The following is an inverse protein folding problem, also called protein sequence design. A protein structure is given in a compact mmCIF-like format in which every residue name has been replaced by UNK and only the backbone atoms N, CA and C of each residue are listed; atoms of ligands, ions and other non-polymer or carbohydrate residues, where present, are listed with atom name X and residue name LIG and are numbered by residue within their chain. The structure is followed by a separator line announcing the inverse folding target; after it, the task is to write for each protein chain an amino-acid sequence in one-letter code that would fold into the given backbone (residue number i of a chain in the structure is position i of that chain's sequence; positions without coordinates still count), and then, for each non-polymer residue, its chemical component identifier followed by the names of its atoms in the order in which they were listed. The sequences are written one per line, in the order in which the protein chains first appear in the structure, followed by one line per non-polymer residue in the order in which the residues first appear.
data_IF_685276759732
#
_entry.id   IF_685276759732
#
_cell.length_a   1.000
_cell.length_b   1.000
_cell.length_c   1.000
_cell.angle_alpha   90.00
_cell.angle_beta   90.00
_cell.angle_gamma   90.00
#
_symmetry.space_group_name_H-M   'P 1'
#
loop_
_entity.id
_entity.type
_entity.pdbx_description
1 polymer ?
#
# COMPACT_ATOMS: atom_id res chain seq x y z
N UNK A 1 68.97 -61.23 -22.69
CA UNK A 1 68.38 -60.74 -23.65
C UNK A 1 68.29 -59.48 -23.13
N UNK A 2 68.17 -58.03 -24.26
CA UNK A 2 67.79 -56.74 -23.42
C UNK A 2 66.24 -57.05 -23.67
N UNK A 3 65.67 -55.98 -22.91
CA UNK A 3 64.62 -54.91 -22.93
C UNK A 3 64.75 -54.01 -22.07
N UNK A 4 65.00 -52.43 -22.36
CA UNK A 4 64.55 -51.45 -22.96
C UNK A 4 63.17 -51.26 -21.88
N UNK A 5 63.24 -49.30 -21.15
CA UNK A 5 62.07 -48.83 -20.83
C UNK A 5 62.15 -47.39 -20.32
N UNK A 6 62.88 -46.23 -20.74
CA UNK A 6 62.90 -45.14 -20.35
C UNK A 6 61.42 -44.16 -20.28
N UNK A 7 60.97 -44.11 -19.23
CA UNK A 7 60.40 -42.87 -19.22
C UNK A 7 60.22 -41.88 -17.85
N UNK A 8 60.54 -40.71 -18.17
CA UNK A 8 61.19 -39.62 -17.06
C UNK A 8 59.59 -38.88 -16.68
N UNK A 9 59.28 -39.04 -15.76
CA UNK A 9 58.05 -38.40 -14.62
C UNK A 9 58.46 -36.50 -15.10
N UNK A 10 58.12 -35.84 -16.27
CA UNK A 10 57.56 -34.41 -16.14
C UNK A 10 56.54 -34.02 -14.69
N UNK A 11 57.19 -33.39 -14.03
CA UNK A 11 56.53 -32.80 -12.57
C UNK A 11 55.16 -31.60 -13.65
N UNK A 12 54.25 -31.63 -13.29
CA UNK A 12 53.31 -30.12 -13.95
C UNK A 12 53.67 -29.51 -12.28
N UNK A 13 54.36 -28.28 -12.15
CA UNK A 13 53.91 -27.14 -11.43
C UNK A 13 52.00 -26.86 -11.54
N UNK A 14 51.52 -26.78 -10.42
CA UNK A 14 50.45 -26.10 -10.19
C UNK A 14 50.93 -25.01 -9.97
N UNK A 15 49.76 -24.01 -10.94
CA UNK A 15 50.00 -22.59 -10.84
C UNK A 15 48.92 -22.19 -10.24
N UNK A 16 48.37 -22.19 -9.21
CA UNK A 16 47.29 -21.18 -7.96
C UNK A 16 47.41 -20.03 -8.65
N UNK A 17 46.07 -20.02 -9.29
CA UNK A 17 45.42 -18.99 -9.83
C UNK A 17 44.30 -18.70 -8.52
N UNK A 18 44.73 -17.90 -7.82
CA UNK A 18 44.25 -16.41 -6.89
C UNK A 18 42.82 -15.98 -7.55
N UNK A 19 41.62 -16.49 -7.75
CA UNK A 19 40.33 -15.92 -7.52
C UNK A 19 40.59 -14.53 -7.10
N UNK A 20 40.34 -13.40 -6.98
CA UNK A 20 39.86 -12.08 -6.61
C UNK A 20 38.86 -12.50 -6.81
N UNK A 21 37.70 -12.88 -5.60
CA UNK A 21 36.12 -12.63 -5.61
C UNK A 21 35.89 -10.78 -5.68
N UNK A 22 35.78 -10.55 -6.47
CA UNK A 22 34.82 -8.67 -6.17
C UNK A 22 33.62 -9.17 -5.97
N UNK A 23 33.72 -9.17 -4.34
CA UNK A 23 32.77 -8.35 -3.38
C UNK A 23 31.94 -7.64 -4.39
N UNK A 24 30.78 -7.16 -5.29
CA UNK A 24 29.59 -6.20 -5.37
C UNK A 24 29.57 -5.75 -4.09
N UNK A 25 29.93 -4.36 -3.91
CA UNK A 25 28.71 -4.03 -2.69
C UNK A 25 26.83 -4.40 -3.11
N UNK A 26 26.37 -4.70 -2.15
CA UNK A 26 24.74 -4.52 -2.18
C UNK A 26 24.00 -3.43 -3.04
N UNK A 27 23.19 -3.17 -3.83
CA UNK A 27 22.77 -2.38 -4.54
C UNK A 27 22.00 -1.68 -2.88
N UNK A 28 21.99 -0.25 -3.19
CA UNK A 28 21.15 -0.11 -1.98
C UNK A 28 19.81 0.62 -2.48
N UNK A 29 19.10 -0.80 -1.41
CA UNK A 29 17.10 -0.23 -1.68
C UNK A 29 16.94 0.88 -1.59
N UNK A 30 16.17 1.09 -2.60
CA UNK A 30 15.14 2.14 -2.59
C UNK A 30 14.61 3.17 -1.43
N UNK A 31 14.61 4.40 -1.09
CA UNK A 31 13.85 4.21 0.51
C UNK A 31 12.12 4.14 0.13
N UNK A 32 11.67 3.30 1.41
CA UNK A 32 10.38 3.30 1.03
C UNK A 32 9.68 4.35 1.06
N UNK A 33 8.58 4.23 0.14
CA UNK A 33 7.73 5.50 0.06
C UNK A 33 6.79 5.92 1.20
N UNK A 34 7.04 6.89 1.49
CA UNK A 34 6.44 7.82 3.05
C UNK A 34 4.77 8.20 2.75
N UNK A 35 4.32 8.05 3.96
CA UNK A 35 2.67 8.01 4.20
C UNK A 35 2.53 9.45 4.35
N UNK A 36 1.85 10.18 3.38
CA UNK A 36 1.44 11.43 3.57
C UNK A 36 0.14 11.58 4.42
N UNK A 37 -0.62 10.88 3.95
CA UNK A 37 -2.05 11.09 4.95
C UNK A 37 -2.84 10.10 4.24
N UNK A 38 -4.27 9.70 4.71
CA UNK A 38 -5.08 8.74 4.53
C UNK A 38 -6.59 9.00 4.03
N UNK A 39 -6.84 8.58 3.30
CA UNK A 39 -8.41 8.44 2.85
C UNK A 39 -9.39 7.03 3.57
N UNK A 40 -10.03 7.30 3.99
CA UNK A 40 -11.51 6.48 4.59
C UNK A 40 -13.10 6.76 4.35
N UNK A 41 -12.75 6.11 3.48
CA UNK A 41 -14.54 5.95 2.28
C UNK A 41 -15.06 5.32 3.12
N UNK A 42 -16.60 5.57 4.16
CA UNK A 42 -17.50 4.84 4.26
C UNK A 42 -18.43 4.76 3.33
N UNK A 43 -18.70 3.29 3.19
CA UNK A 43 -19.56 2.81 2.12
C UNK A 43 -21.17 2.51 2.30
N UNK A 44 -21.73 2.89 1.69
CA UNK A 44 -23.54 2.65 2.15
C UNK A 44 -24.38 2.56 0.87
N UNK A 45 -25.71 2.83 1.00
CA UNK A 45 -26.48 2.49 0.00
C UNK A 45 -27.68 3.32 0.62
N UNK A 46 -28.63 3.42 0.08
CA UNK A 46 -30.17 4.31 0.29
C UNK A 46 -30.77 4.08 1.77
N UNK A 47 -30.60 2.72 2.14
CA UNK A 47 -31.22 2.44 3.07
C UNK A 47 -30.45 2.24 4.93
N UNK A 48 -28.95 3.19 4.59
CA UNK A 48 -27.89 3.50 5.48
C UNK A 48 -27.41 4.50 5.32
N UNK A 49 -28.08 5.42 4.36
CA UNK A 49 -27.84 6.30 4.38
C UNK A 49 -27.40 7.42 5.28
N UNK A 50 -28.52 7.40 6.29
CA UNK A 50 -28.53 8.30 7.58
C UNK A 50 -27.44 8.46 8.26
N UNK A 51 -27.57 6.60 8.87
CA UNK A 51 -26.13 5.93 9.64
C UNK A 51 -24.89 6.62 9.06
N UNK A 52 -24.59 6.38 7.92
CA UNK A 52 -23.12 6.77 7.06
C UNK A 52 -22.61 8.50 7.37
N UNK A 53 -23.58 9.16 7.43
CA UNK A 53 -23.62 10.20 7.21
C UNK A 53 -23.53 10.89 8.64
N UNK A 54 -24.64 10.27 9.93
CA UNK A 54 -24.12 10.41 11.17
C UNK A 54 -22.99 10.04 11.43
N UNK A 55 -22.45 8.99 11.23
CA UNK A 55 -20.76 8.36 11.44
C UNK A 55 -19.72 9.40 10.67
N UNK A 56 -19.68 9.86 9.43
CA UNK A 56 -18.62 11.11 8.98
C UNK A 56 -18.68 12.19 9.79
N UNK A 57 -19.84 12.65 10.04
CA UNK A 57 -20.04 14.14 10.85
C UNK A 57 -19.63 13.89 12.16
N UNK A 58 -19.93 13.15 12.51
CA UNK A 58 -19.39 12.77 14.11
C UNK A 58 -18.05 12.83 14.09
N UNK A 59 -16.88 11.87 13.42
CA UNK A 59 -15.79 12.35 13.32
C UNK A 59 -15.02 13.32 12.45
N UNK A 60 -15.52 13.77 11.79
CA UNK A 60 -15.61 15.47 11.34
C UNK A 60 -15.56 16.19 12.66
N UNK A 61 -16.35 15.90 13.61
CA UNK A 61 -16.17 17.01 14.70
C UNK A 61 -15.74 16.41 15.57
N UNK A 62 -14.96 15.15 15.83
CA UNK A 62 -14.16 14.61 16.72
C UNK A 62 -12.58 14.63 16.49
N UNK A 63 -11.92 14.78 15.24
CA UNK A 63 -10.69 15.09 15.00
C UNK A 63 -10.69 16.40 13.93
N UNK A 64 -9.30 16.35 13.51
CA UNK A 64 -9.01 17.41 12.80
C UNK A 64 -8.77 16.87 11.93
N UNK A 65 -9.90 16.13 11.05
CA UNK A 65 -9.98 15.40 9.39
C UNK A 65 -10.86 15.95 8.52
N UNK A 66 -11.00 15.84 7.37
CA UNK A 66 -11.87 16.56 6.12
C UNK A 66 -12.77 15.56 5.73
N UNK A 67 -14.23 16.05 5.60
CA UNK A 67 -15.37 15.18 5.35
C UNK A 67 -15.69 15.76 4.02
N UNK A 68 -15.69 14.97 3.17
CA UNK A 68 -15.65 15.12 1.94
C UNK A 68 -17.55 14.95 1.52
N UNK A 69 -17.92 15.05 0.31
CA UNK A 69 -18.95 15.01 -0.08
C UNK A 69 -19.75 13.75 0.19
N UNK A 70 -21.13 13.29 0.25
CA UNK A 70 -22.05 12.64 0.46
C UNK A 70 -22.34 11.78 -0.95
N UNK A 71 -21.91 11.10 -1.06
CA UNK A 71 -22.43 10.61 -2.55
C UNK A 71 -23.05 9.31 -2.24
N UNK A 72 -24.54 10.05 -3.34
CA UNK A 72 -24.90 8.82 -3.11
C UNK A 72 -25.46 8.41 -4.76
N UNK A 73 -24.30 7.65 -4.96
CA UNK A 73 -23.95 7.02 -6.25
C UNK A 73 -22.29 6.49 -6.42
N UNK A 74 -21.75 6.04 -7.40
CA UNK A 74 -20.46 5.34 -7.39
C UNK A 74 -19.74 6.31 -8.33
N UNK A 75 -18.39 7.01 -7.27
CA UNK A 75 -18.35 7.86 -7.77
C UNK A 75 -16.55 7.37 -8.24
N UNK A 76 -15.93 7.74 -9.05
CA UNK A 76 -14.50 7.43 -9.02
C UNK A 76 -14.22 6.02 -8.91
N UNK A 77 -13.17 4.91 -8.28
CA UNK A 77 -13.10 3.54 -8.21
C UNK A 77 -14.17 3.39 -7.79
N UNK A 78 -14.76 3.44 -6.50
CA UNK A 78 -15.72 3.33 -5.34
C UNK A 78 -17.06 2.50 -6.09
N UNK A 79 -17.16 1.31 -5.96
CA UNK A 79 -18.44 0.97 -6.46
C UNK A 79 -19.96 1.02 -5.87
N UNK A 80 -19.92 1.71 -4.32
CA UNK A 80 -20.82 1.87 -3.74
C UNK A 80 -21.06 3.32 -3.30
N UNK A 81 -22.42 3.60 -3.15
CA UNK A 81 -22.28 5.01 -2.76
C UNK A 81 -21.42 5.34 -0.87
N UNK A 82 -20.67 6.27 -1.16
CA UNK A 82 -19.64 6.97 -0.83
C UNK A 82 -19.57 8.68 0.00
N UNK A 83 -18.73 8.44 1.72
CA UNK A 83 -18.08 9.85 2.03
C UNK A 83 -16.67 9.21 2.97
N UNK A 84 -15.68 10.25 2.03
CA UNK A 84 -14.53 9.96 2.40
C UNK A 84 -14.18 11.09 3.42
N UNK A 85 -13.66 10.89 4.38
CA UNK A 85 -12.27 11.25 4.98
C UNK A 85 -11.49 11.49 5.06
N UNK A 86 -10.42 12.22 4.76
CA UNK A 86 -8.95 12.68 4.27
C UNK A 86 -8.72 13.23 5.81
N UNK A 87 -7.60 12.77 6.40
CA UNK A 87 -6.03 13.20 7.60
C UNK A 87 -5.01 12.79 7.27
N UNK A 88 -4.37 13.59 8.30
CA UNK A 88 -3.09 13.28 8.32
C UNK A 88 -2.51 11.97 8.79
N UNK A 89 -1.22 11.17 8.36
CA UNK A 89 -0.97 10.65 8.94
C UNK A 89 -0.36 9.48 10.53
N UNK A 90 -0.48 11.05 11.05
CA UNK A 90 -0.61 11.55 12.52
C UNK A 90 -1.83 10.94 13.58
N UNK A 91 -3.01 11.01 12.67
CA UNK A 91 -4.08 10.84 12.98
C UNK A 91 -4.59 9.61 12.77
N UNK A 92 -3.78 8.32 12.32
CA UNK A 92 -4.10 7.23 11.95
C UNK A 92 -4.39 6.33 13.04
N UNK A 93 -3.71 6.14 14.04
CA UNK A 93 -3.91 5.75 15.75
C UNK A 93 -4.85 6.00 16.78
N UNK A 94 -5.61 7.15 16.03
CA UNK A 94 -6.71 7.91 16.49
C UNK A 94 -8.32 7.89 15.61
N UNK A 95 -8.12 7.48 14.33
CA UNK A 95 -8.87 7.94 13.78
C UNK A 95 -9.69 6.40 13.15
N UNK A 96 -8.81 5.51 13.09
CA UNK A 96 -8.70 4.32 12.53
C UNK A 96 -9.92 3.28 14.24
N UNK A 97 -8.57 3.26 15.36
CA UNK A 97 -9.73 2.68 16.26
C UNK A 97 -11.13 3.20 16.80
N UNK A 98 -11.13 4.63 16.69
CA UNK A 98 -12.50 5.08 16.42
C UNK A 98 -13.88 4.48 15.42
N UNK A 99 -13.17 4.64 14.10
CA UNK A 99 -13.86 3.69 12.97
C UNK A 99 -14.34 2.43 13.47
N UNK A 100 -13.31 1.72 13.82
CA UNK A 100 -13.53 0.31 14.23
C UNK A 100 -15.13 0.09 14.68
N UNK A 101 -14.59 0.99 16.49
CA UNK A 101 -15.64 0.57 17.24
C UNK A 101 -17.06 1.11 17.13
N UNK A 102 -16.90 2.24 16.08
CA UNK A 102 -18.23 3.19 16.29
C UNK A 102 -19.28 2.55 14.49
N UNK A 103 -18.43 2.41 13.51
CA UNK A 103 -18.71 1.74 12.37
C UNK A 103 -20.56 1.00 12.04
N UNK A 104 -20.73 0.47 13.24
CA UNK A 104 -21.75 -0.40 13.45
C UNK A 104 -22.65 -1.06 12.02
N UNK A 105 -21.53 -1.94 11.58
CA UNK A 105 -21.90 -2.34 10.23
C UNK A 105 -21.33 -2.17 8.56
N UNK A 106 -21.13 -0.71 8.88
CA UNK A 106 -20.65 0.01 7.49
C UNK A 106 -19.77 -0.87 7.19
N UNK A 107 -19.28 -0.40 5.73
CA UNK A 107 -18.30 -1.15 4.89
C UNK A 107 -17.36 0.07 5.02
N UNK A 108 -16.10 0.23 5.42
CA UNK A 108 -15.08 1.20 5.27
C UNK A 108 -13.77 0.78 4.30
N UNK A 109 -13.71 1.42 3.41
CA UNK A 109 -12.36 1.27 2.56
C UNK A 109 -11.36 2.18 3.15
N UNK A 110 -9.94 1.52 3.22
CA UNK A 110 -8.85 2.57 3.81
C UNK A 110 -7.69 2.82 2.78
N UNK A 111 -7.41 3.52 2.35
CA UNK A 111 -5.83 3.33 2.00
C UNK A 111 -4.65 4.74 2.14
N UNK A 112 -3.79 4.42 1.96
CA UNK A 112 -2.65 5.35 2.19
C UNK A 112 -2.61 6.54 1.09
N UNK A 113 -1.97 7.54 1.56
CA UNK A 113 -1.51 8.81 0.40
C UNK A 113 -0.01 9.01 0.25
N UNK A 114 0.35 7.86 -1.03
CA UNK A 114 1.79 7.59 -1.20
C UNK A 114 2.36 8.71 -2.01
N UNK A 115 1.18 8.81 -3.24
CA UNK A 115 1.96 9.48 -4.35
C UNK A 115 1.70 8.64 -5.47
N UNK A 116 1.12 7.56 -5.55
CA UNK A 116 0.39 6.51 -6.31
C UNK A 116 -0.37 6.20 -5.73
N UNK A 117 -1.37 6.50 -6.32
CA UNK A 117 -2.78 6.30 -5.91
C UNK A 117 -3.71 4.95 -6.78
N UNK A 118 -2.86 4.11 -7.95
CA UNK A 118 -3.19 2.98 -8.20
C UNK A 118 -2.99 2.05 -7.06
N UNK A 119 -1.34 2.10 -6.65
CA UNK A 119 -1.21 0.71 -5.73
C UNK A 119 -1.58 1.45 -4.49
N UNK A 120 -1.88 2.47 -4.32
CA UNK A 120 -2.52 2.53 -2.67
C UNK A 120 -3.65 2.67 -2.55
N UNK A 121 -4.49 1.97 -4.06
CA UNK A 121 -6.01 1.49 -3.59
C UNK A 121 -5.40 -0.08 -4.07
N UNK A 122 -4.99 -0.68 -4.93
CA UNK A 122 -4.72 -1.63 -5.15
C UNK A 122 -3.87 -2.88 -4.23
N UNK A 123 -3.10 -2.00 -3.70
CA UNK A 123 -1.91 -3.11 -2.69
C UNK A 123 -1.57 -3.35 -1.77
N UNK A 124 -2.41 -1.41 -1.11
CA UNK A 124 -1.67 -0.95 0.04
C UNK A 124 -3.11 -1.00 1.00
N UNK A 125 -3.85 -1.25 0.56
CA UNK A 125 -5.87 -1.03 1.48
C UNK A 125 -5.78 -1.58 2.37
N UNK A 126 -6.85 -1.25 2.92
CA UNK A 126 -6.87 -2.13 4.14
C UNK A 126 -8.66 -1.01 4.69
N UNK A 127 -9.66 -3.01 5.06
CA UNK A 127 -10.74 -3.08 4.81
C UNK A 127 -11.53 -3.18 6.13
N UNK A 128 -12.51 -2.27 6.71
CA UNK A 128 -13.26 -3.36 7.77
C UNK A 128 -14.65 -3.22 7.51
N UNK A 129 -14.69 -4.60 7.67
CA UNK A 129 -16.01 -4.90 7.20
C UNK A 129 -15.92 -6.27 5.85
N UNK A 130 -17.06 -6.06 4.69
CA UNK A 130 -16.77 -7.03 3.63
C UNK A 130 -15.61 -5.95 2.67
N UNK A 131 -15.04 -6.64 2.05
CA UNK A 131 -13.96 -6.33 0.38
C UNK A 131 -14.84 -5.75 -0.56
N UNK A 132 -14.79 -4.83 -1.30
CA UNK A 132 -15.57 -4.74 -2.29
C UNK A 132 -14.76 -4.46 -3.41
N UNK A 133 -15.06 -4.88 -4.86
CA UNK A 133 -14.18 -4.50 -6.05
C UNK A 133 -14.39 -3.61 -6.58
N UNK A 134 -13.70 -2.74 -6.39
CA UNK A 134 -13.21 -1.35 -7.18
C UNK A 134 -12.92 -1.64 -8.69
N UNK A 135 -13.09 -0.46 -8.91
CA UNK A 135 -13.19 0.22 -10.94
C UNK A 135 -11.81 0.70 -10.17
N UNK A 136 -10.73 0.02 -10.60
CA UNK A 136 -8.97 0.33 -10.26
C UNK A 136 -8.98 1.14 -11.91
N UNK A 137 -9.55 0.74 -12.93
CA UNK A 137 -8.99 1.23 -14.30
C UNK A 137 -9.02 3.26 -14.61
N UNK A 138 -9.84 3.35 -13.40
CA UNK A 138 -9.77 5.31 -13.58
C UNK A 138 -9.15 5.68 -12.27
N UNK A 139 -8.31 4.93 -12.15
CA UNK A 139 -7.04 5.42 -11.55
C UNK A 139 -5.42 5.73 -11.87
N UNK A 140 -5.07 6.97 -11.97
CA UNK A 140 -3.60 7.19 -11.85
C UNK A 140 -2.73 6.35 -11.75
N UNK A 141 -1.57 6.41 -12.09
CA UNK A 141 -0.15 5.96 -11.25
C UNK A 141 0.73 6.87 -10.58
N UNK A 142 -0.10 8.10 -10.75
CA UNK A 142 0.48 9.42 -9.84
C UNK A 142 -0.69 10.28 -9.14
N UNK A 143 -0.24 10.27 -7.91
CA UNK A 143 -1.56 10.82 -7.16
C UNK A 143 -1.28 12.44 -7.45
N UNK A 144 -2.57 13.16 -7.41
CA UNK A 144 -2.81 14.85 -7.44
C UNK A 144 -2.72 15.09 -5.70
N UNK A 145 -1.92 16.51 -5.62
CA UNK A 145 -1.84 16.62 -4.48
C UNK A 145 -3.62 16.71 -3.29
N UNK A 146 -3.48 16.32 -1.98
CA UNK A 146 -4.76 16.05 -1.95
C UNK A 146 -4.52 17.00 -0.37
N UNK A 147 -5.46 17.66 0.21
CA UNK A 147 -5.80 18.31 1.22
C UNK A 147 -6.14 17.74 2.37
N UNK A 148 -5.39 17.53 3.69
CA UNK A 148 -5.43 16.59 4.62
C UNK A 148 -5.67 16.89 6.06
#
# INVERSE_FOLDING_TARGET
MRCSGHRAGHRRALKSAIIICMTQAPASTPPAPTIHGWHAHVYFNADTLAQARALCEAAAARFPLKMGRVHEQPVGPHPDWSCQLAFKAALFADVIPWLTLNRAGLVIFIHPITGNDLVDHRDRALWMGAVRPLDLSVLPERSVTYDL
#
